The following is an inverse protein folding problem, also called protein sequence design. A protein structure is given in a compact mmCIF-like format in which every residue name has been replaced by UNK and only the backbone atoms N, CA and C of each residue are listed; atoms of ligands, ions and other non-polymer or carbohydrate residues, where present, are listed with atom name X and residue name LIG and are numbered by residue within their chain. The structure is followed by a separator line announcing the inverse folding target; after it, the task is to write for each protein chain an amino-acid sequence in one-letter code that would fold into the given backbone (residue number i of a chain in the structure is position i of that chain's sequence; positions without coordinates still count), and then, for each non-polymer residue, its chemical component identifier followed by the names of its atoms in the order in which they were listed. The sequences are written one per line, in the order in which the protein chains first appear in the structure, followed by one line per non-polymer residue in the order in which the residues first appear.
data_IF_925638238339
#
_entry.id   IF_925638238339
#
_cell.length_a   1.000
_cell.length_b   1.000
_cell.length_c   1.000
_cell.angle_alpha   90.00
_cell.angle_beta   90.00
_cell.angle_gamma   90.00
#
_symmetry.space_group_name_H-M   'P 1'
#
loop_
_entity.id
_entity.type
_entity.pdbx_description
1 polymer ?
#
# COMPACT_ATOMS: atom_id res chain seq x y z
N UNK A 1 -13.94 1.29 -22.83
CA UNK A 1 -14.21 1.95 -21.45
C UNK A 1 -12.33 1.32 -20.86
N UNK A 2 -12.01 2.20 -19.68
CA UNK A 2 -10.27 1.57 -19.21
C UNK A 2 -10.38 1.07 -17.85
N UNK A 3 -10.15 0.01 -17.70
CA UNK A 3 -10.52 -0.45 -16.31
C UNK A 3 -9.25 0.17 -15.37
N UNK A 4 -9.47 0.26 -13.57
CA UNK A 4 -8.57 0.58 -13.12
C UNK A 4 -7.34 -0.42 -12.47
N UNK A 5 -6.23 -0.41 -12.01
CA UNK A 5 -5.42 -1.33 -11.45
C UNK A 5 -6.03 -1.71 -10.32
N UNK A 6 -7.06 -1.09 -9.80
CA UNK A 6 -8.05 -2.27 -8.81
C UNK A 6 -8.64 -2.92 -9.26
N UNK A 7 -9.84 -2.84 -10.68
CA UNK A 7 -10.11 -3.74 -11.09
C UNK A 7 -9.44 -4.84 -11.89
N UNK A 8 -8.85 -4.20 -12.18
CA UNK A 8 -7.63 -5.33 -12.92
C UNK A 8 -6.93 -6.59 -11.44
N UNK A 9 -6.70 -5.98 -10.50
CA UNK A 9 -6.12 -6.84 -9.70
C UNK A 9 -7.10 -7.59 -9.17
N UNK A 10 -8.49 -6.96 -9.11
CA UNK A 10 -9.68 -7.73 -8.48
C UNK A 10 -10.65 -8.95 -9.40
N UNK A 11 -10.52 -8.78 -10.60
CA UNK A 11 -10.72 -9.29 -11.86
C UNK A 11 -9.60 -10.82 -11.69
N UNK A 12 -8.03 -10.82 -11.74
CA UNK A 12 -7.49 -11.33 -11.89
C UNK A 12 -7.36 -12.28 -10.37
N UNK A 13 -8.02 -11.37 -9.21
CA UNK A 13 -8.05 -12.32 -7.63
C UNK A 13 -8.75 -12.76 -8.31
N UNK A 14 -10.01 -12.67 -8.36
CA UNK A 14 -11.42 -13.66 -8.88
C UNK A 14 -10.89 -15.38 -9.32
N UNK A 15 -10.36 -14.63 -10.38
CA UNK A 15 -10.00 -15.48 -12.05
C UNK A 15 -9.04 -16.65 -11.06
N UNK A 16 -8.43 -16.41 -10.00
CA UNK A 16 -6.91 -17.46 -9.71
C UNK A 16 -6.82 -17.23 -8.26
N UNK A 17 -7.95 -17.23 -7.38
CA UNK A 17 -8.22 -17.17 -5.83
C UNK A 17 -7.07 -18.55 -5.82
N UNK A 18 -6.93 -19.59 -5.71
CA UNK A 18 -6.22 -20.22 -4.95
C UNK A 18 -4.25 -20.38 -5.75
N UNK A 19 -4.02 -19.58 -6.45
CA UNK A 19 -2.98 -19.63 -7.08
C UNK A 19 -1.89 -18.79 -6.35
N UNK A 20 -0.68 -19.07 -6.33
CA UNK A 20 0.29 -17.98 -5.57
C UNK A 20 0.23 -16.49 -6.26
N UNK A 21 -0.32 -15.48 -5.46
CA UNK A 21 0.41 -14.39 -6.16
C UNK A 21 1.92 -13.78 -5.39
N UNK A 22 2.21 -14.07 -3.95
CA UNK A 22 3.34 -13.75 -3.63
C UNK A 22 4.01 -14.91 -2.78
N UNK A 23 5.51 -14.72 -3.18
CA UNK A 23 6.35 -15.92 -2.58
C UNK A 23 7.10 -14.85 -1.58
N UNK A 24 7.22 -14.78 -0.40
CA UNK A 24 8.30 -14.03 0.21
C UNK A 24 7.84 -14.50 1.91
N UNK A 25 8.94 -15.34 2.40
CA UNK A 25 8.56 -15.85 3.70
C UNK A 25 7.28 -16.89 4.04
N UNK A 26 6.82 -17.36 2.53
CA UNK A 26 5.80 -18.12 2.60
C UNK A 26 5.07 -18.34 1.30
N UNK A 27 3.90 -18.61 1.19
CA UNK A 27 2.93 -18.50 -0.18
C UNK A 27 1.47 -17.80 0.88
N UNK A 28 1.69 -16.91 -0.45
CA UNK A 28 0.27 -16.24 -0.14
C UNK A 28 -0.23 -16.31 -1.65
N UNK A 29 -1.45 -16.57 -2.23
CA UNK A 29 -2.52 -16.86 -2.85
C UNK A 29 -2.83 -15.36 -3.04
N UNK A 30 -3.33 -15.32 -4.38
CA UNK A 30 -4.26 -14.46 -4.54
C UNK A 30 -5.49 -14.40 -4.10
N UNK A 31 -6.35 -15.12 -3.18
CA UNK A 31 -7.29 -15.03 -2.64
C UNK A 31 -7.24 -14.32 -1.06
N UNK A 32 -6.30 -15.09 -0.53
CA UNK A 32 -5.73 -14.06 0.80
C UNK A 32 -5.24 -12.76 0.39
N UNK A 33 -4.06 -12.34 -0.38
CA UNK A 33 -3.83 -11.15 -0.79
C UNK A 33 -5.08 -10.54 -0.96
N UNK A 34 -6.49 -10.43 -1.56
CA UNK A 34 -7.67 -10.20 -2.42
C UNK A 34 -8.40 -9.50 -1.14
N UNK A 35 -8.54 -10.63 -0.01
CA UNK A 35 -9.08 -10.64 1.46
C UNK A 35 -8.30 -9.57 2.39
N UNK A 36 -6.80 -9.65 2.73
CA UNK A 36 -6.20 -8.48 3.28
C UNK A 36 -6.27 -7.46 2.47
N UNK A 37 -6.33 -6.94 1.20
CA UNK A 37 -6.63 -5.95 0.53
C UNK A 37 -7.79 -5.18 0.95
N UNK A 38 -9.15 -5.76 0.95
CA UNK A 38 -10.28 -5.85 1.36
C UNK A 38 -10.42 -4.77 2.44
N UNK A 39 -9.83 -5.75 3.26
CA UNK A 39 -9.54 -5.52 4.92
C UNK A 39 -8.81 -4.42 5.18
N UNK A 40 -7.83 -3.99 4.85
CA UNK A 40 -7.15 -2.63 4.71
C UNK A 40 -7.81 -1.87 3.94
N UNK A 41 -8.10 -1.94 3.14
CA UNK A 41 -8.75 -0.66 2.03
C UNK A 41 -10.17 0.10 2.60
N UNK A 42 -11.06 -0.91 3.24
CA UNK A 42 -12.18 -0.55 4.25
C UNK A 42 -11.51 0.19 5.32
N UNK A 43 -10.48 -0.34 5.91
CA UNK A 43 -9.58 0.87 7.52
C UNK A 43 -9.55 2.45 6.45
N UNK A 44 -8.42 1.89 5.39
CA UNK A 44 -8.48 3.85 4.87
C UNK A 44 -9.83 4.28 4.80
N UNK A 45 -10.24 3.68 4.29
CA UNK A 45 -11.25 4.60 3.73
C UNK A 45 -12.71 4.74 5.05
N UNK A 46 -12.81 4.13 6.33
CA UNK A 46 -13.11 4.81 7.14
C UNK A 46 -12.21 6.02 7.60
N UNK A 47 -10.91 5.97 7.51
CA UNK A 47 -10.27 7.08 8.14
C UNK A 47 -10.31 8.63 6.70
N UNK A 48 -11.12 8.06 6.23
CA UNK A 48 -11.43 9.28 5.03
C UNK A 48 -10.12 9.62 4.26
N UNK A 49 -9.17 8.44 3.48
CA UNK A 49 -8.45 8.85 2.42
C UNK A 49 -8.73 8.73 1.07
N UNK A 50 -9.89 8.58 0.81
CA UNK A 50 -10.31 7.89 -0.37
C UNK A 50 -9.78 9.49 -1.11
N UNK A 51 -9.17 9.56 -2.26
CA UNK A 51 -9.17 10.61 -3.14
C UNK A 51 -7.54 11.51 -2.22
N UNK A 52 -7.14 10.96 -1.43
CA UNK A 52 -5.80 11.68 -0.61
C UNK A 52 -5.02 11.09 -1.11
N UNK A 53 -3.57 11.14 -1.03
CA UNK A 53 -2.26 10.29 -1.51
C UNK A 53 -1.67 9.36 -0.03
N UNK A 54 -1.24 8.74 0.02
CA UNK A 54 -0.79 7.65 0.62
C UNK A 54 0.63 7.36 0.77
N UNK A 55 1.42 7.89 2.14
CA UNK A 55 2.64 7.41 1.72
C UNK A 55 2.66 5.61 2.05
N UNK A 56 3.71 5.24 1.23
CA UNK A 56 4.37 3.46 1.65
C UNK A 56 5.85 3.65 1.94
N UNK A 57 6.32 3.31 3.11
CA UNK A 57 7.54 3.06 3.62
C UNK A 57 7.59 1.42 4.21
N UNK A 58 7.59 1.22 3.25
CA UNK A 58 7.44 -1.01 3.37
C UNK A 58 8.88 -1.05 2.60
N UNK A 59 9.77 -2.24 3.28
CA UNK A 59 10.74 -2.77 2.47
C UNK A 59 10.01 -3.90 1.22
N UNK A 60 10.73 -4.29 0.80
CA UNK A 60 10.41 -5.78 -0.16
C UNK A 60 9.88 -7.00 0.50
N UNK A 61 8.93 -6.51 0.79
CA UNK A 61 7.96 -7.53 1.43
C UNK A 61 6.45 -8.40 1.07
N UNK A 62 6.09 -9.04 1.59
CA UNK A 62 4.74 -9.31 0.94
C UNK A 62 3.95 -8.57 1.67
N UNK A 63 4.03 -7.39 2.56
CA UNK A 63 3.11 -6.02 3.21
C UNK A 63 3.16 -4.89 2.15
N UNK A 64 4.49 -4.74 1.04
CA UNK A 64 4.39 -3.60 -0.04
C UNK A 64 2.69 -3.74 -1.03
N UNK A 65 2.58 -5.16 -1.32
CA UNK A 65 2.01 -5.03 -2.33
C UNK A 65 0.14 -5.22 -1.99
N UNK A 66 0.41 -5.40 -0.71
CA UNK A 66 -0.34 -5.83 -0.05
C UNK A 66 -0.82 -3.98 0.14
N UNK A 67 -0.65 -3.58 0.44
CA UNK A 67 -0.56 -1.91 0.57
C UNK A 67 -0.81 -1.46 -0.47
N UNK A 68 -0.07 -1.31 -1.24
CA UNK A 68 -0.22 -0.87 -2.48
C UNK A 68 -1.83 -1.12 -3.45
N UNK A 69 -2.19 -2.10 -3.16
CA UNK A 69 -3.46 -2.72 -3.65
C UNK A 69 -4.71 -1.66 -2.70
N UNK A 70 -3.88 -1.84 -1.26
CA UNK A 70 -5.21 -1.53 -0.55
C UNK A 70 -5.32 0.44 -0.91
N UNK A 71 -4.39 1.17 -0.89
CA UNK A 71 -4.21 1.88 -1.80
C UNK A 71 -5.19 2.35 -2.57
N UNK A 72 -5.06 2.06 -3.45
CA UNK A 72 -5.98 1.96 -5.12
C UNK A 72 -6.89 1.35 -4.35
N UNK A 73 -7.53 0.50 -3.97
CA UNK A 73 -9.05 -0.09 -3.49
C UNK A 73 -9.76 0.47 -2.77
N UNK A 74 -8.85 1.63 -1.86
CA UNK A 74 -9.56 3.04 -1.05
C UNK A 74 -9.76 4.27 -1.66
N UNK A 75 -9.17 4.56 -3.38
CA UNK A 75 -9.68 5.27 -3.54
C UNK A 75 -7.99 6.35 -3.67
N UNK A 76 -6.88 5.71 -2.67
CA UNK A 76 -6.17 7.27 -2.66
C UNK A 76 -5.29 6.22 -3.80
N UNK A 77 -3.82 7.69 -4.01
CA UNK A 77 -3.12 7.40 -4.98
C UNK A 77 -1.98 6.60 -3.77
N UNK A 78 -1.26 6.21 -4.32
CA UNK A 78 -0.19 6.00 -3.80
C UNK A 78 1.52 6.78 -4.09
N UNK A 79 2.18 7.29 -3.13
CA UNK A 79 3.62 7.47 -2.93
C UNK A 79 4.59 6.69 -2.44
N UNK A 80 4.94 6.11 -3.26
CA UNK A 80 6.71 5.05 -2.94
C UNK A 80 7.61 5.46 -2.31
N UNK A 81 7.71 5.51 -1.24
CA UNK A 81 9.21 5.67 -0.70
C UNK A 81 9.77 5.43 -0.61
N UNK A 82 11.12 4.95 -1.07
CA UNK A 82 12.36 4.12 -1.12
C UNK A 82 12.94 4.11 0.64
N UNK A 83 13.19 2.82 1.33
CA UNK A 83 13.40 2.59 1.99
C UNK A 83 15.02 2.67 2.25
N UNK A 84 15.58 3.02 1.62
CA UNK A 84 17.05 3.49 1.67
C UNK A 84 17.35 4.88 1.86
N UNK A 85 16.05 5.74 1.46
CA UNK A 85 16.38 7.17 1.97
C UNK A 85 16.67 7.26 3.07
N UNK A 86 17.82 8.82 3.80
CA UNK A 86 17.88 9.09 4.77
C UNK A 86 16.17 10.15 5.43
N UNK A 87 16.45 9.76 6.56
CA UNK A 87 14.80 10.51 7.23
C UNK A 87 14.65 11.53 6.94
N UNK A 88 15.82 12.74 6.20
CA UNK A 88 15.95 14.20 5.53
C UNK A 88 15.22 13.80 4.39
N UNK A 89 15.45 12.94 3.63
CA UNK A 89 14.71 13.18 2.16
C UNK A 89 13.67 12.45 2.02
N UNK A 90 13.02 11.10 3.47
CA UNK A 90 11.40 10.81 3.33
C UNK A 90 11.02 12.00 3.89
N UNK A 91 11.40 12.80 4.41
CA UNK A 91 10.55 14.22 5.17
C UNK A 91 10.45 14.98 3.56
N UNK A 92 10.91 15.84 2.81
CA UNK A 92 11.55 16.16 1.82
C UNK A 92 10.30 15.52 0.66
N UNK A 93 10.40 14.47 0.75
CA UNK A 93 9.33 13.59 -0.28
C UNK A 93 8.22 13.58 0.07
N UNK A 94 7.34 13.40 1.18
CA UNK A 94 6.15 13.91 2.17
C UNK A 94 5.56 15.20 2.10
N UNK A 95 6.49 16.12 2.53
CA UNK A 95 6.25 17.58 2.32
C UNK A 95 6.19 17.58 0.65
N UNK A 96 6.88 17.82 -0.31
CA UNK A 96 6.71 17.95 -1.37
C UNK A 96 5.29 17.33 -2.18
N UNK A 97 5.26 16.51 -1.39
CA UNK A 97 3.90 15.57 -1.93
C UNK A 97 2.53 15.84 -1.49
N UNK A 98 2.67 16.59 -0.01
CA UNK A 98 1.60 17.08 0.70
C UNK A 98 1.30 15.60 1.51
N UNK A 99 1.91 14.79 1.55
CA UNK A 99 0.77 13.38 1.95
C UNK A 99 1.54 13.73 3.87
N UNK A 100 0.20 13.14 4.30
CA UNK A 100 0.40 13.22 5.87
C UNK A 100 0.01 11.96 6.64
N UNK A 101 -0.25 11.39 5.99
CA UNK A 101 -0.54 9.72 6.15
C UNK A 101 0.52 8.73 5.52
N UNK A 102 1.15 7.41 6.32
CA UNK A 102 1.49 7.05 5.38
C UNK A 102 1.64 5.24 6.34
N UNK A 103 1.71 4.41 5.77
CA UNK A 103 2.03 3.05 5.95
C UNK A 103 3.26 2.57 5.99
N UNK A 104 3.63 2.49 7.18
CA UNK A 104 5.45 2.20 7.08
C UNK A 104 5.41 0.58 8.16
N UNK A 105 6.08 -0.01 7.95
CA UNK A 105 6.89 -1.05 8.46
C UNK A 105 7.15 -0.59 9.58
N UNK A 106 7.33 -0.81 11.31
CA UNK A 106 7.73 -1.00 12.30
C UNK A 106 8.95 -0.04 12.44
N UNK A 107 9.91 -1.14 11.37
CA UNK A 107 11.40 -1.00 11.72
C UNK A 107 12.03 0.19 10.82
N UNK A 108 10.30 1.10 10.08
CA UNK A 108 11.05 2.11 9.30
C UNK A 108 10.31 2.98 9.85
N UNK A 109 9.68 3.27 11.00
CA UNK A 109 8.84 4.42 11.43
C UNK A 109 9.83 5.36 11.98
N UNK A 110 11.08 5.15 12.36
CA UNK A 110 12.21 6.05 12.94
C UNK A 110 12.67 6.94 11.68
N UNK A 111 11.93 6.94 10.68
CA UNK A 111 12.22 7.74 9.36
C UNK A 111 11.28 8.52 8.82
N UNK A 112 10.49 8.17 9.72
CA UNK A 112 9.04 9.62 9.35
C UNK A 112 9.15 11.32 9.86
N UNK A 113 8.73 11.98 9.60
CA UNK A 113 8.60 13.15 10.32
C UNK A 113 7.74 13.24 11.93
N UNK A 114 7.70 13.93 12.51
CA UNK A 114 6.75 14.29 13.47
C UNK A 114 5.75 14.64 12.77
N UNK A 115 4.61 14.44 13.02
CA UNK A 115 2.96 14.54 12.85
C UNK A 115 2.75 13.88 11.63
N UNK A 116 3.28 12.59 10.93
CA UNK A 116 2.78 11.94 10.23
C UNK A 116 1.99 10.87 10.73
#
# INVERSE_FOLDING_TARGET
MHNTLSELFSESAQANDHRPAILHDGKTTYGELAAAVDLLAGRLQELGLAGQRLGILIPNTAAFPLAFHAAQRAGCSALLLNTANSRREVAEQLAAAAVSTVVASDALAPLLPHGT
#
